data_IF_250168971796
#
_entry.id   IF_250168971796
#
_cell.length_a   1.000
_cell.length_b   1.000
_cell.length_c   1.000
_cell.angle_alpha   90.00
_cell.angle_beta   90.00
_cell.angle_gamma   90.00
#
_symmetry.space_group_name_H-M   'P 1'
#
loop_
_entity.id
_entity.type
_entity.pdbx_description
1 polymer ?
#
# COMPACT_ATOMS: atom_id res chain seq x y z
N UNK A 1 16.26 -8.68 -33.67
CA UNK A 1 16.55 -8.25 -31.97
C UNK A 1 15.96 -6.59 -31.77
N UNK A 2 15.98 -5.68 -33.06
CA UNK A 2 16.11 -4.04 -32.52
C UNK A 2 14.62 -3.82 -32.60
N UNK A 3 13.39 -4.96 -33.30
CA UNK A 3 12.08 -4.03 -33.02
C UNK A 3 11.33 -4.63 -31.85
N UNK A 4 12.18 -5.83 -31.07
CA UNK A 4 11.33 -6.55 -30.11
C UNK A 4 11.77 -5.49 -28.67
N UNK A 5 13.12 -4.77 -28.57
CA UNK A 5 13.40 -3.62 -28.25
C UNK A 5 12.72 -2.27 -28.33
N UNK A 6 12.19 -1.93 -29.51
CA UNK A 6 11.73 -0.27 -30.09
C UNK A 6 10.05 -0.70 -29.35
N UNK A 7 9.71 -2.06 -29.42
CA UNK A 7 8.28 -2.09 -29.09
C UNK A 7 8.53 -2.29 -27.14
N UNK A 8 8.96 -2.94 -26.78
CA UNK A 8 9.53 -2.88 -25.19
C UNK A 8 9.45 -1.41 -24.30
N UNK A 9 10.48 -0.24 -25.19
CA UNK A 9 10.62 0.47 -24.86
C UNK A 9 9.28 1.75 -25.39
N UNK A 10 8.61 1.26 -25.87
CA UNK A 10 7.43 2.34 -26.41
C UNK A 10 6.19 1.66 -25.19
N UNK A 11 6.07 -0.08 -24.64
CA UNK A 11 5.26 -0.30 -23.61
C UNK A 11 6.04 0.29 -22.46
N UNK A 12 7.02 -0.07 -22.22
CA UNK A 12 7.68 0.79 -20.39
C UNK A 12 7.68 2.47 -20.57
N UNK A 13 7.72 3.28 -21.41
CA UNK A 13 7.09 4.23 -21.69
C UNK A 13 5.83 4.73 -21.23
N UNK A 14 5.15 3.63 -21.70
CA UNK A 14 3.39 4.08 -21.67
C UNK A 14 3.06 3.45 -20.03
N UNK A 15 3.16 2.35 -20.11
CA UNK A 15 3.32 1.40 -18.51
C UNK A 15 3.62 1.76 -17.38
N UNK A 16 5.36 2.37 -17.28
CA UNK A 16 6.17 2.74 -16.56
C UNK A 16 6.29 4.39 -15.82
N UNK A 17 5.98 4.73 -17.61
CA UNK A 17 6.10 6.57 -17.45
C UNK A 17 4.96 7.41 -16.45
N UNK A 18 4.42 8.25 -17.00
CA UNK A 18 4.13 9.52 -16.24
C UNK A 18 2.75 8.88 -15.90
N UNK A 19 2.06 8.39 -16.95
CA UNK A 19 0.98 8.00 -16.77
C UNK A 19 -0.06 7.13 -15.76
N UNK A 20 1.36 6.28 -15.29
CA UNK A 20 0.95 5.24 -13.79
C UNK A 20 0.95 5.82 -12.52
N UNK A 21 1.90 7.42 -13.02
CA UNK A 21 2.19 7.69 -11.31
C UNK A 21 1.21 8.70 -11.66
N UNK A 22 0.09 9.29 -12.81
CA UNK A 22 -1.07 9.89 -12.67
C UNK A 22 -2.17 8.89 -12.14
N UNK A 23 -1.89 7.94 -12.47
CA UNK A 23 -2.85 6.54 -11.65
C UNK A 23 -2.54 6.47 -10.51
N UNK A 24 -1.61 6.72 -9.79
CA UNK A 24 -1.80 6.15 -8.67
C UNK A 24 -1.80 6.96 -7.42
N UNK A 25 -1.41 8.07 -7.70
CA UNK A 25 -1.58 9.60 -7.57
C UNK A 25 -3.43 10.00 -7.05
N UNK A 26 -3.55 10.04 -8.84
CA UNK A 26 -5.20 10.30 -9.12
C UNK A 26 -5.88 9.25 -8.01
N UNK A 27 -6.14 8.35 -8.35
CA UNK A 27 -6.51 7.65 -7.51
C UNK A 27 -6.44 7.39 -6.13
N UNK A 28 -4.99 7.74 -5.21
CA UNK A 28 -4.98 8.07 -3.81
C UNK A 28 -5.56 9.11 -3.69
N UNK A 29 -5.62 10.26 -4.79
CA UNK A 29 -6.12 11.69 -4.23
C UNK A 29 -7.71 11.61 -4.09
N UNK A 30 -8.25 10.73 -5.40
CA UNK A 30 -9.75 10.66 -5.19
C UNK A 30 -10.18 9.96 -3.85
N UNK A 31 -9.09 9.28 -3.29
CA UNK A 31 -9.92 7.91 -2.38
C UNK A 31 -10.12 8.80 -0.89
N UNK A 32 -8.88 9.60 -0.65
CA UNK A 32 -8.53 10.74 0.19
C UNK A 32 -9.50 11.86 -0.25
N UNK A 33 -10.13 12.65 -1.19
CA UNK A 33 -11.06 13.50 -0.66
C UNK A 33 -12.28 12.66 -0.55
N UNK A 34 -12.98 11.79 -1.19
CA UNK A 34 -14.34 10.79 -0.59
C UNK A 34 -14.50 10.76 0.37
N UNK A 35 -12.92 9.90 1.06
CA UNK A 35 -12.77 9.61 2.77
C UNK A 35 -12.12 10.90 3.74
N UNK A 36 -12.65 11.94 3.35
CA UNK A 36 -12.06 13.63 3.81
C UNK A 36 -10.71 13.26 4.79
N UNK A 37 -9.85 12.66 4.08
CA UNK A 37 -8.51 12.80 4.77
C UNK A 37 -8.54 11.84 5.65
N UNK A 38 -9.49 10.63 5.83
CA UNK A 38 -9.68 9.64 6.81
C UNK A 38 -8.35 9.41 7.77
N UNK A 39 -7.28 9.09 6.67
CA UNK A 39 -5.72 8.76 7.17
C UNK A 39 -5.23 9.53 7.85
N UNK A 40 -5.62 10.63 7.91
CA UNK A 40 -4.95 11.82 8.62
C UNK A 40 -5.70 12.18 9.88
N UNK A 41 -7.13 12.59 9.45
CA UNK A 41 -8.01 13.20 10.36
C UNK A 41 -8.03 12.05 11.32
N UNK A 42 -8.06 10.64 11.41
CA UNK A 42 -8.06 9.61 12.19
C UNK A 42 -7.04 8.90 12.78
N UNK A 43 -6.38 9.35 12.27
CA UNK A 43 -4.81 9.10 12.74
C UNK A 43 -4.82 8.71 14.26
N UNK A 44 -5.23 9.55 15.49
CA UNK A 44 -4.54 9.08 16.62
C UNK A 44 -5.97 8.03 17.39
N UNK A 45 -7.16 7.64 16.64
CA UNK A 45 -8.16 6.72 16.86
C UNK A 45 -7.70 5.31 16.36
N UNK A 46 -7.06 5.30 14.99
CA UNK A 46 -6.65 4.45 14.23
C UNK A 46 -5.36 3.80 15.62
N UNK A 47 -4.24 5.08 15.72
CA UNK A 47 -3.54 4.41 16.57
C UNK A 47 -3.83 3.51 17.96
N UNK A 48 -4.65 4.48 18.25
CA UNK A 48 -5.18 3.81 20.12
C UNK A 48 -5.93 2.74 19.53
N UNK A 49 -6.86 2.03 18.67
CA UNK A 49 -7.37 0.95 18.66
C UNK A 49 -6.29 -0.24 18.35
N UNK A 50 -5.48 0.02 17.00
CA UNK A 50 -4.29 -0.19 16.41
C UNK A 50 -3.23 -0.93 16.96
N UNK A 51 -2.26 -0.25 17.93
CA UNK A 51 -1.63 -0.26 18.47
C UNK A 51 -1.87 -0.71 20.25
N UNK A 52 -2.50 0.03 20.78
CA UNK A 52 -2.72 -0.32 22.17
C UNK A 52 -3.30 -1.65 22.54
N UNK A 53 -4.16 -2.10 21.43
CA UNK A 53 -5.06 -3.20 21.74
C UNK A 53 -4.16 -4.07 20.93
N UNK A 54 -3.00 -3.85 20.11
CA UNK A 54 -2.75 -5.25 19.43
C UNK A 54 -2.04 -6.10 20.82
N UNK A 55 -1.59 -5.67 21.88
CA UNK A 55 -0.74 -6.12 22.81
C UNK A 55 -2.23 -6.15 24.09
N UNK A 56 -3.44 -6.03 23.85
CA UNK A 56 -4.69 -6.34 24.97
C UNK A 56 -5.21 -7.85 24.20
N UNK A 57 -4.95 -8.77 25.48
CA UNK A 57 -5.08 -10.18 24.88
C UNK A 57 -6.55 -10.31 23.90
N UNK A 58 -5.69 -12.07 23.39
CA UNK A 58 -6.40 -13.37 23.47
C UNK A 58 -8.04 -13.53 22.40
N UNK A 59 -8.70 -12.17 21.97
CA UNK A 59 -9.88 -12.19 21.21
C UNK A 59 -9.13 -13.30 19.41
N UNK A 60 -9.80 -14.25 19.84
CA UNK A 60 -9.66 -15.06 19.00
C UNK A 60 -10.85 -14.69 17.92
N UNK A 61 -10.91 -13.74 17.37
CA UNK A 61 -11.63 -13.38 16.02
C UNK A 61 -11.76 -14.57 14.45
N UNK A 62 -12.75 -14.69 14.25
CA UNK A 62 -12.52 -15.44 12.79
C UNK A 62 -11.61 -15.38 12.01
N UNK A 63 -10.32 -14.82 12.37
CA UNK A 63 -9.18 -15.27 11.43
C UNK A 63 -7.76 -15.77 12.07
N UNK A 64 -7.10 -16.47 10.85
CA UNK A 64 -6.31 -17.17 11.26
C UNK A 64 -4.80 -16.81 11.70
N UNK A 65 -4.73 -15.49 11.73
CA UNK A 65 -3.39 -14.98 12.32
C UNK A 65 -3.99 -13.30 13.26
N UNK A 66 -3.10 -13.37 14.69
CA UNK A 66 -3.53 -12.17 15.00
C UNK A 66 -3.38 -10.74 14.72
N UNK A 67 -4.14 -9.76 15.19
CA UNK A 67 -3.10 -8.57 14.82
C UNK A 67 -1.72 -8.36 14.54
N UNK A 68 -1.45 -8.33 15.47
CA UNK A 68 -0.25 -8.29 15.66
C UNK A 68 0.99 -9.02 14.09
N UNK A 69 0.47 -10.64 14.16
CA UNK A 69 1.22 -10.99 13.10
C UNK A 69 0.79 -10.67 11.92
N UNK A 70 -0.41 -10.44 11.86
CA UNK A 70 -1.06 -9.60 10.25
C UNK A 70 0.09 -7.92 9.77
N UNK A 71 -0.12 -7.20 11.28
CA UNK A 71 1.05 -6.03 11.17
C UNK A 71 2.11 -6.29 10.82
N UNK A 72 2.77 -7.69 11.40
CA UNK A 72 4.34 -7.75 11.35
C UNK A 72 4.54 -8.19 10.26
N UNK A 73 3.39 -9.17 9.44
CA UNK A 73 4.11 -9.88 8.32
C UNK A 73 3.44 -8.82 6.94
N UNK A 74 2.84 -7.60 7.31
CA UNK A 74 3.06 -6.77 6.20
C UNK A 74 3.72 -5.53 6.17
N UNK A 75 4.40 -5.67 7.07
CA UNK A 75 5.51 -4.77 7.62
C UNK A 75 6.73 -5.16 6.79
N UNK A 76 7.01 -6.51 7.25
CA UNK A 76 8.01 -7.71 6.79
C UNK A 76 8.06 -7.41 5.10
N UNK A 77 6.91 -7.60 4.24
CA UNK A 77 6.61 -7.56 3.24
C UNK A 77 6.71 -5.94 2.26
N UNK A 78 7.00 -5.08 3.28
CA UNK A 78 6.81 -3.61 2.47
C UNK A 78 8.13 -2.76 3.00
N UNK A 79 9.05 -3.20 4.10
CA UNK A 79 10.32 -2.25 4.13
C UNK A 79 11.23 -3.76 4.18
N UNK A 80 12.11 -3.16 3.23
CA UNK A 80 13.31 -3.87 2.54
C UNK A 80 14.62 -2.91 2.25
N UNK A 81 15.52 -3.86 1.88
CA UNK A 81 16.60 -3.31 1.00
C UNK A 81 16.19 -2.50 -0.52
N UNK A 82 15.24 -3.07 -0.70
CA UNK A 82 14.44 -1.58 -1.95
C UNK A 82 13.99 -0.43 -1.32
N UNK A 83 13.45 -0.41 -0.26
CA UNK A 83 13.34 1.09 0.21
C UNK A 83 14.58 2.04 0.39
N UNK A 84 15.37 1.38 0.93
CA UNK A 84 17.03 2.22 1.36
C UNK A 84 17.68 2.71 0.21
N UNK A 85 17.76 1.42 -0.61
CA UNK A 85 19.00 1.74 -1.84
C UNK A 85 17.31 2.69 -3.36
N UNK A 86 15.95 2.64 -2.84
CA UNK A 86 15.25 3.19 -3.60
C UNK A 86 15.17 5.00 -3.45
N UNK A 87 14.97 5.25 -1.96
CA UNK A 87 15.62 6.13 -1.66
C UNK A 87 16.98 6.85 -1.47
N UNK A 88 17.63 6.06 -1.42
CA UNK A 88 18.63 7.14 -1.90
C UNK A 88 19.47 7.36 -3.08
N UNK A 89 18.76 6.41 -4.39
CA UNK A 89 18.84 6.21 -5.59
C UNK A 89 17.93 7.82 -6.04
N UNK A 90 16.43 8.08 -5.17
CA UNK A 90 15.61 8.94 -5.55
C UNK A 90 16.16 10.32 -5.10
N UNK A 91 17.13 10.26 -3.87
CA UNK A 91 17.57 11.44 -3.70
C UNK A 91 19.15 12.04 -4.24
N UNK A 92 19.54 10.94 -4.99
CA UNK A 92 20.85 11.26 -5.80
C UNK A 92 20.35 11.11 -7.23
N UNK A 93 19.61 11.28 -7.78
CA UNK A 93 18.81 11.59 -9.03
C UNK A 93 17.98 12.56 -9.02
N UNK A 94 17.08 13.40 -8.07
CA UNK A 94 16.13 14.15 -7.89
C UNK A 94 16.46 14.87 -7.01
N UNK A 95 17.62 15.08 -6.18
CA UNK A 95 18.25 15.84 -5.15
C UNK A 95 17.16 15.08 -4.00
N UNK A 96 17.57 16.56 -3.28
CA UNK A 96 16.81 16.16 -1.06
C UNK A 96 15.24 16.83 -1.66
N UNK A 97 14.99 17.71 -2.51
CA UNK A 97 13.38 17.56 -2.74
C UNK A 97 12.74 16.32 -2.87
N UNK A 98 13.28 15.25 -3.41
CA UNK A 98 12.31 13.68 -3.39
C UNK A 98 12.12 13.92 -2.28
N UNK A 99 11.97 13.70 -1.51
CA UNK A 99 11.62 13.29 0.11
C UNK A 99 10.34 14.11 0.25
N UNK A 100 9.98 15.42 -0.19
CA UNK A 100 9.18 15.93 0.22
C UNK A 100 7.87 15.60 -0.91
N UNK A 101 8.17 14.89 -1.96
CA UNK A 101 7.42 14.02 -2.86
C UNK A 101 7.08 12.64 -2.25
N UNK A 102 8.00 12.16 -1.71
CA UNK A 102 7.62 11.14 -1.56
C UNK A 102 6.54 10.87 0.13
N UNK A 103 6.59 11.68 0.79
CA UNK A 103 6.11 11.63 2.12
C UNK A 103 4.19 12.54 1.59
N UNK A 104 4.24 12.98 0.25
CA UNK A 104 2.81 13.53 -0.42
C UNK A 104 2.68 12.48 -0.61
N UNK A 105 3.29 11.12 -1.67
CA UNK A 105 2.81 10.53 -2.45
C UNK A 105 2.70 9.21 -0.74
N UNK A 106 3.09 9.39 0.21
CA UNK A 106 2.85 8.16 1.09
C UNK A 106 1.51 8.46 2.00
N UNK A 107 1.42 9.69 2.00
CA UNK A 107 0.20 9.84 2.68
C UNK A 107 -1.08 9.75 1.73
N UNK A 108 -0.98 10.06 -0.09
CA UNK A 108 -2.33 9.71 -0.42
C UNK A 108 -2.18 8.29 -0.65
N UNK A 109 -1.04 7.13 -0.66
CA UNK A 109 -0.76 6.02 -0.55
C UNK A 109 -1.34 5.58 0.76
N UNK A 110 -1.28 5.98 1.54
CA UNK A 110 -2.31 5.32 3.12
C UNK A 110 -3.92 4.65 2.69
N UNK A 111 -4.41 6.04 2.02
CA UNK A 111 -5.63 5.97 1.89
C UNK A 111 -5.97 4.80 0.49
N UNK A 112 -5.10 4.88 -0.26
CA UNK A 112 -5.69 3.67 -1.28
C UNK A 112 -5.03 2.53 -0.53
N UNK A 113 -4.19 2.05 0.27
CA UNK A 113 -4.05 0.65 0.65
C UNK A 113 -5.20 0.54 1.58
N UNK A 114 -5.85 1.79 2.87
CA UNK A 114 -7.13 1.54 3.32
C UNK A 114 -7.98 0.76 2.85
N UNK A 115 -8.23 1.30 1.41
CA UNK A 115 -9.54 1.11 0.40
C UNK A 115 -9.03 -0.46 -0.20
N UNK A 116 -7.71 -0.71 -0.28
CA UNK A 116 -7.47 -2.52 -0.92
C UNK A 116 -7.57 -3.27 0.42
N UNK A 117 -7.74 -2.94 1.64
CA UNK A 117 -7.21 -4.05 2.93
C UNK A 117 -8.76 -4.17 3.42
N UNK A 118 -9.59 -2.88 3.09
CA UNK A 118 -11.48 -3.12 3.49
C UNK A 118 -11.50 -4.25 2.11
N UNK A 119 -11.38 -3.71 0.84
CA UNK A 119 -12.14 -4.60 0.07
C UNK A 119 -11.56 -5.74 -0.13
N UNK A 120 -10.71 -6.75 0.52
CA UNK A 120 -10.01 -7.90 0.44
C UNK A 120 -10.40 -8.39 1.50
N UNK A 121 -10.75 -7.53 2.87
CA UNK A 121 -11.45 -8.37 3.70
C UNK A 121 -13.20 -8.55 3.04
N UNK A 122 -14.20 -7.49 2.89
CA UNK A 122 -15.28 -7.93 1.79
C UNK A 122 -15.26 -8.68 0.52
N UNK A 123 -14.10 -8.90 0.17
CA UNK A 123 -14.30 -9.89 -0.63
C UNK A 123 -13.54 -10.91 -0.30
N UNK A 124 -13.29 -11.62 0.83
CA UNK A 124 -12.62 -12.64 0.90
C UNK A 124 -13.32 -14.11 1.32
N UNK A 125 -12.56 -15.15 0.27
CA UNK A 125 -13.75 -16.43 -0.24
C UNK A 125 -13.00 -17.46 1.03
N UNK A 126 -13.67 -18.70 1.19
CA UNK A 126 -13.21 -19.14 2.37
C UNK A 126 -12.91 -20.31 1.16
N UNK A 127 -11.67 -21.00 1.31
CA UNK A 127 -11.28 -22.16 0.62
C UNK A 127 -11.71 -23.42 1.27
N UNK A 128 -11.53 -24.48 0.42
CA UNK A 128 -12.13 -25.48 0.83
C UNK A 128 -11.45 -26.46 2.13
N UNK A 129 -10.25 -25.87 2.21
CA UNK A 129 -9.21 -26.38 3.71
C UNK A 129 -9.79 -25.38 4.65
N UNK A 130 -10.89 -24.38 4.58
CA UNK A 130 -11.06 -23.30 5.76
C UNK A 130 -10.27 -22.29 5.87
N UNK A 131 -9.34 -22.14 5.19
CA UNK A 131 -8.65 -20.80 5.09
C UNK A 131 -9.23 -19.63 4.07
N UNK A 132 -9.06 -18.62 4.64
CA UNK A 132 -9.30 -17.26 4.17
C UNK A 132 -8.60 -16.79 2.89
N UNK A 133 -8.71 -16.68 1.74
CA UNK A 133 -7.91 -15.90 0.62
C UNK A 133 -8.99 -14.26 0.53
N UNK A 134 -8.05 -13.48 -0.18
CA UNK A 134 -8.42 -12.27 -0.63
C UNK A 134 -7.22 -11.65 -1.26
N UNK A 135 -7.88 -10.09 -1.58
CA UNK A 135 -6.51 -9.22 -2.44
C UNK A 135 -7.47 -9.56 -3.75
N UNK A 136 -6.57 -8.34 -4.49
CA UNK A 136 -7.52 -7.41 -5.59
C UNK A 136 -7.76 -8.79 -7.30
N UNK A 137 -7.37 -9.63 -6.41
CA UNK A 137 -7.88 -10.65 -7.47
C UNK A 137 -9.64 -11.46 -7.67
N UNK A 138 -10.03 -11.10 -5.83
CA UNK A 138 -11.22 -11.33 -5.70
C UNK A 138 -11.72 -10.39 -5.66
#
# INVERSE_FOLDING_TARGET
>A
METLMKINSAVNGIVWGPLIIILIIGTGTYLSVMTKFFSITKLGYVLKNTLLKMFAKDDKGEGEVTAFQAVATALAATVGTGNIAGVATAIALGGPGAVFWMWLAAIMGMTTKFAEVVLAVNYREKTPHGRFVGGPMY
#
